data_IF_046013782514
#
_entry.id   IF_046013782514
#
_cell.length_a   1.000
_cell.length_b   1.000
_cell.length_c   1.000
_cell.angle_alpha   90.00
_cell.angle_beta   90.00
_cell.angle_gamma   90.00
#
_symmetry.space_group_name_H-M   'P 1'
#
loop_
_entity.id
_entity.type
_entity.pdbx_description
1 polymer ?
#
# COMPACT_ATOMS: atom_id res chain seq x y z
N UNK A 1 8.66 25.24 -16.23
CA UNK A 1 7.98 24.93 -15.31
C UNK A 1 7.11 26.51 -14.99
N UNK A 2 5.56 26.08 -15.00
CA UNK A 2 5.11 27.23 -14.42
C UNK A 2 5.31 27.26 -12.57
N UNK A 3 5.32 29.33 -12.51
CA UNK A 3 5.28 29.24 -10.76
C UNK A 3 4.40 30.58 -10.56
N UNK A 4 2.97 30.13 -11.11
CA UNK A 4 1.90 31.19 -10.77
C UNK A 4 1.64 30.85 -9.48
N UNK A 5 1.11 29.63 -8.97
CA UNK A 5 0.72 29.43 -7.92
C UNK A 5 2.08 29.42 -6.57
N UNK A 6 3.61 28.90 -6.80
CA UNK A 6 4.65 29.26 -5.66
C UNK A 6 4.56 30.34 -4.96
N UNK A 7 4.40 29.51 -3.88
CA UNK A 7 4.55 30.79 -2.45
C UNK A 7 3.23 30.96 -2.20
N UNK A 8 2.13 30.70 -2.95
CA UNK A 8 1.05 31.40 -3.20
C UNK A 8 -0.30 31.11 -2.12
N UNK A 9 -0.61 31.70 -1.37
CA UNK A 9 -2.27 31.64 -0.86
C UNK A 9 -3.30 31.71 -1.43
N UNK A 10 -3.85 30.42 -2.31
CA UNK A 10 -5.05 30.21 -2.84
C UNK A 10 -6.26 30.46 -1.65
N UNK A 11 -6.94 31.20 -1.85
CA UNK A 11 -8.41 31.52 -1.34
C UNK A 11 -8.80 30.15 -0.67
N UNK A 12 -8.79 30.15 0.65
CA UNK A 12 -9.83 29.08 0.83
C UNK A 12 -11.11 28.84 0.06
N UNK A 13 -11.86 27.10 0.04
CA UNK A 13 -12.88 27.38 -1.03
C UNK A 13 -12.90 27.63 -2.32
N UNK A 14 -11.65 28.29 -2.61
CA UNK A 14 -11.15 27.55 -4.30
C UNK A 14 -11.62 26.60 -4.97
N UNK A 15 -12.53 26.89 -5.67
CA UNK A 15 -12.67 25.35 -6.95
C UNK A 15 -11.83 25.25 -8.42
N UNK A 16 -11.17 24.65 -8.70
CA UNK A 16 -10.84 23.75 -9.52
C UNK A 16 -11.51 22.59 -10.41
N UNK A 17 -12.02 22.90 -11.31
CA UNK A 17 -12.61 21.60 -11.87
C UNK A 17 -12.88 21.72 -13.07
N UNK A 18 -12.58 20.29 -13.74
CA UNK A 18 -12.29 19.90 -14.98
C UNK A 18 -11.15 20.61 -15.82
N UNK A 19 -10.01 20.32 -15.35
CA UNK A 19 -8.83 21.10 -15.98
C UNK A 19 -7.21 20.26 -15.32
N UNK A 20 -6.57 20.86 -16.74
CA UNK A 20 -4.94 20.41 -16.47
C UNK A 20 -4.19 21.34 -16.12
N UNK A 21 -3.35 21.11 -15.01
CA UNK A 21 -2.46 21.11 -14.17
C UNK A 21 -0.72 21.08 -15.43
N UNK A 22 -0.30 21.29 -15.99
CA UNK A 22 0.80 20.55 -16.52
C UNK A 22 2.07 21.50 -16.09
N UNK A 23 2.79 20.75 -16.16
CA UNK A 23 4.10 22.01 -15.45
C UNK A 23 4.02 22.57 -14.43
N UNK A 24 3.65 22.64 -13.82
CA UNK A 24 3.32 23.35 -12.31
C UNK A 24 3.86 23.17 -11.13
N UNK A 25 4.22 24.60 -10.17
CA UNK A 25 5.02 23.98 -9.11
C UNK A 25 4.31 24.90 -8.09
N UNK A 26 3.61 23.88 -7.55
CA UNK A 26 3.18 24.55 -6.30
C UNK A 26 4.20 24.66 -4.55
N UNK A 27 5.28 25.15 -4.95
CA UNK A 27 6.25 24.19 -3.97
C UNK A 27 6.32 25.75 -2.92
N UNK A 28 5.91 25.61 -1.73
CA UNK A 28 5.31 26.51 -0.22
C UNK A 28 4.35 27.32 -0.98
N UNK A 29 3.25 26.66 -1.74
CA UNK A 29 1.79 27.30 -1.88
C UNK A 29 1.11 26.81 -0.40
N UNK A 30 0.02 27.68 -0.25
CA UNK A 30 -1.29 27.45 0.83
C UNK A 30 -1.99 26.81 -0.18
N UNK A 31 -2.72 25.93 0.14
CA UNK A 31 -3.89 25.28 -0.67
C UNK A 31 -5.03 25.25 0.16
N UNK A 32 -5.12 25.14 1.46
CA UNK A 32 -5.61 25.20 2.46
C UNK A 32 -7.05 25.12 1.87
N UNK A 33 -8.11 24.09 2.24
CA UNK A 33 -9.34 23.85 2.20
C UNK A 33 -9.83 23.95 0.52
N UNK A 34 -8.87 24.00 -0.09
CA UNK A 34 -8.84 24.29 -2.02
C UNK A 34 -9.20 23.08 -2.33
N UNK A 35 -10.42 22.75 -3.65
CA UNK A 35 -10.89 21.78 -3.50
C UNK A 35 -10.82 21.44 -5.46
N UNK A 36 -9.90 20.72 -5.49
CA UNK A 36 -9.63 20.22 -7.17
C UNK A 36 -10.73 19.20 -7.13
N UNK A 37 -11.81 19.31 -8.00
CA UNK A 37 -12.37 17.96 -8.75
C UNK A 37 -12.05 17.46 -10.14
N UNK A 38 -12.10 16.95 -10.29
CA UNK A 38 -11.60 15.67 -12.00
C UNK A 38 -10.74 16.88 -12.25
N UNK A 39 -9.39 16.81 -11.57
CA UNK A 39 -8.34 17.19 -12.39
C UNK A 39 -7.07 16.87 -12.43
N UNK A 40 -6.65 17.26 -13.85
CA UNK A 40 -5.22 16.21 -14.02
C UNK A 40 -3.92 16.91 -13.99
N UNK A 41 -2.86 16.59 -12.58
CA UNK A 41 -1.87 16.92 -12.32
C UNK A 41 -0.78 16.29 -13.30
N UNK A 42 0.03 16.57 -14.00
CA UNK A 42 0.87 16.24 -15.31
C UNK A 42 2.13 17.00 -14.48
N UNK A 43 3.28 16.18 -14.40
CA UNK A 43 4.62 16.96 -14.10
C UNK A 43 4.76 18.20 -12.74
N UNK A 44 4.17 17.81 -12.16
CA UNK A 44 3.80 19.24 -10.90
C UNK A 44 5.11 18.57 -9.92
N UNK A 45 4.88 19.66 -9.20
CA UNK A 45 5.51 20.00 -7.84
C UNK A 45 5.17 19.88 -7.09
N UNK A 46 4.94 19.91 -6.12
CA UNK A 46 4.54 20.17 -4.33
C UNK A 46 5.55 19.94 -3.50
N UNK A 47 6.48 20.70 -3.33
CA UNK A 47 7.27 21.04 -2.22
C UNK A 47 6.92 21.90 -1.02
N UNK A 48 6.75 21.42 0.37
CA UNK A 48 6.40 21.60 1.37
C UNK A 48 5.09 23.02 1.59
N UNK A 49 4.31 22.40 0.32
CA UNK A 49 3.04 22.79 0.21
C UNK A 49 2.20 22.65 1.53
N UNK A 50 1.66 23.52 1.34
CA UNK A 50 0.57 23.26 2.74
C UNK A 50 -0.89 23.05 2.45
N UNK A 51 -1.36 21.62 2.46
CA UNK A 51 -2.57 21.09 2.31
C UNK A 51 -3.50 20.24 2.98
N UNK A 52 -3.56 21.96 4.12
CA UNK A 52 -4.59 21.31 4.99
C UNK A 52 -6.23 21.47 4.56
N UNK A 53 -7.05 20.13 5.11
CA UNK A 53 -8.20 19.81 4.77
C UNK A 53 -8.28 20.33 3.19
N UNK A 54 -7.28 19.65 2.02
CA UNK A 54 -7.39 20.08 0.76
C UNK A 54 -7.92 18.64 -0.17
N UNK A 55 -8.63 19.06 -0.81
CA UNK A 55 -9.92 18.10 -1.18
C UNK A 55 -8.99 17.59 -2.41
N UNK A 56 -8.66 16.59 -3.39
CA UNK A 56 -8.60 15.99 -4.82
C UNK A 56 -9.08 14.90 -5.00
N UNK A 57 -10.52 15.53 -5.33
CA UNK A 57 -11.46 14.66 -5.66
C UNK A 57 -11.11 13.94 -7.23
N UNK A 58 -11.78 12.89 -7.47
CA UNK A 58 -11.68 12.27 -9.12
C UNK A 58 -10.15 13.09 -9.39
N UNK A 59 -9.39 13.34 -9.00
CA UNK A 59 -8.07 13.78 -9.36
C UNK A 59 -6.92 12.84 -9.98
N UNK A 60 -6.70 13.38 -10.41
CA UNK A 60 -4.86 11.98 -11.21
C UNK A 60 -3.96 12.55 -11.44
N UNK A 61 -2.57 12.25 -10.83
CA UNK A 61 -1.17 12.49 -10.66
C UNK A 61 -0.48 11.56 -11.30
N UNK A 62 0.15 12.18 -12.26
CA UNK A 62 1.33 12.38 -13.46
C UNK A 62 2.66 12.73 -13.29
N UNK A 63 3.71 11.63 -12.97
CA UNK A 63 4.98 12.41 -12.97
C UNK A 63 4.97 13.53 -12.24
N UNK A 64 4.32 13.13 -10.99
CA UNK A 64 4.29 14.68 -9.91
C UNK A 64 5.43 13.95 -8.71
N UNK A 65 5.80 15.12 -7.73
CA UNK A 65 6.82 15.16 -6.73
C UNK A 65 5.97 15.78 -5.81
N UNK A 66 6.22 14.85 -4.71
CA UNK A 66 5.59 15.34 -3.03
C UNK A 66 6.76 15.20 -2.38
N UNK A 67 7.23 16.47 -1.78
CA UNK A 67 8.50 16.16 -0.56
C UNK A 67 8.14 17.05 0.43
N UNK A 68 7.74 16.55 1.61
CA UNK A 68 7.68 17.41 2.36
C UNK A 68 6.76 18.04 2.86
N UNK A 69 5.86 17.24 2.43
CA UNK A 69 4.20 17.66 2.32
C UNK A 69 2.84 17.18 3.55
N UNK A 70 2.63 17.90 4.47
CA UNK A 70 1.32 17.35 5.20
C UNK A 70 -0.05 16.89 4.55
N UNK A 71 -0.36 15.90 4.23
CA UNK A 71 -1.19 14.82 3.68
C UNK A 71 -2.19 14.64 4.98
N UNK A 72 -1.90 14.60 5.99
CA UNK A 72 -2.88 14.09 7.17
C UNK A 72 -4.28 14.07 6.88
N UNK A 73 -4.20 15.09 6.71
CA UNK A 73 -6.11 15.36 6.71
C UNK A 73 -6.39 16.09 4.84
N UNK A 74 -5.67 15.24 3.95
CA UNK A 74 -5.78 15.78 2.74
C UNK A 74 -6.84 14.12 1.85
N UNK A 75 -7.38 14.37 1.16
CA UNK A 75 -7.84 13.13 0.44
C UNK A 75 -7.06 13.10 -1.07
N UNK A 76 -6.30 12.31 -1.70
CA UNK A 76 -5.46 12.39 -2.62
C UNK A 76 -5.98 11.87 -4.00
N UNK A 77 -7.29 10.79 -4.16
CA UNK A 77 -7.97 10.36 -5.11
C UNK A 77 -9.08 9.75 -4.68
N UNK A 78 -9.86 10.44 -3.29
CA UNK A 78 -11.28 9.69 -3.53
C UNK A 78 -12.06 9.88 -4.88
N UNK A 79 -12.99 9.23 -5.23
CA UNK A 79 -13.87 9.07 -6.31
C UNK A 79 -13.23 8.38 -7.80
N UNK A 80 -12.39 7.66 -7.48
CA UNK A 80 -11.48 7.09 -8.12
C UNK A 80 -10.24 7.70 -9.47
N UNK A 81 -10.06 8.65 -8.29
CA UNK A 81 -8.60 9.44 -8.45
C UNK A 81 -7.36 8.16 -8.80
N UNK A 82 -6.26 8.62 -9.20
CA UNK A 82 -5.36 7.68 -9.17
C UNK A 82 -3.76 8.66 -9.25
N UNK A 83 -2.70 7.43 -9.22
CA UNK A 83 -1.38 7.85 -9.04
C UNK A 83 -0.58 6.76 -10.54
N UNK A 84 -0.10 7.83 -11.21
CA UNK A 84 1.05 7.20 -11.93
C UNK A 84 3.03 7.81 -11.50
N UNK A 85 3.30 7.26 -12.00
CA UNK A 85 4.66 7.87 -11.88
C UNK A 85 5.13 8.84 -10.62
N UNK A 86 4.41 8.75 -9.88
CA UNK A 86 5.00 9.53 -8.05
C UNK A 86 5.60 9.36 -7.31
N UNK A 87 6.02 10.20 -7.09
CA UNK A 87 7.26 10.43 -5.44
C UNK A 87 6.69 11.24 -4.82
N UNK A 88 6.84 10.24 -3.60
CA UNK A 88 6.31 11.02 -1.96
C UNK A 88 7.83 10.86 -1.15
N UNK A 89 8.64 12.14 -0.89
CA UNK A 89 9.72 12.15 0.20
C UNK A 89 8.97 12.70 1.51
N UNK A 90 9.18 12.22 2.63
CA UNK A 90 9.49 12.56 3.80
C UNK A 90 7.85 13.77 3.91
N UNK A 91 6.97 13.10 3.33
CA UNK A 91 5.22 13.00 3.47
C UNK A 91 4.85 12.28 4.75
N UNK A 92 3.84 13.56 4.93
CA UNK A 92 3.07 12.68 6.33
C UNK A 92 1.79 12.55 6.02
N UNK A 93 1.86 10.82 5.50
CA UNK A 93 0.27 10.24 5.05
C UNK A 93 -0.90 10.65 5.88
N UNK A 94 -1.67 10.56 5.22
CA UNK A 94 -3.45 10.40 6.05
C UNK A 94 -3.41 9.18 6.45
N UNK A 95 -4.50 8.67 7.72
CA UNK A 95 -5.08 7.31 7.99
C UNK A 95 -5.44 6.45 6.72
N UNK A 96 -6.00 7.51 5.69
CA UNK A 96 -6.37 6.61 4.74
C UNK A 96 -6.75 7.53 3.58
N UNK A 97 -6.00 6.41 2.56
CA UNK A 97 -6.04 6.90 1.08
C UNK A 97 -6.86 6.21 0.11
N UNK A 98 -7.87 6.63 -0.29
CA UNK A 98 -8.42 6.22 -2.07
C UNK A 98 -7.31 6.22 -3.07
N UNK A 99 -7.38 5.49 -4.11
CA UNK A 99 -6.98 5.75 -5.31
C UNK A 99 -7.13 4.29 -5.84
N UNK A 100 -7.63 4.49 -7.14
CA UNK A 100 -8.28 3.27 -8.09
C UNK A 100 -7.04 2.79 -8.75
N UNK A 101 -6.12 3.58 -8.47
CA UNK A 101 -4.91 2.79 -8.96
C UNK A 101 -3.21 3.39 -8.71
N UNK A 102 -2.04 2.56 -8.09
CA UNK A 102 -1.26 3.09 -7.47
C UNK A 102 -0.06 2.80 -8.05
N UNK A 103 0.86 3.53 -9.42
CA UNK A 103 1.96 2.44 -10.30
C UNK A 103 2.78 3.49 -10.51
N UNK A 104 4.24 2.61 -10.38
CA UNK A 104 5.21 3.27 -10.84
C UNK A 104 5.81 4.28 -9.65
N UNK A 105 5.15 4.05 -8.04
CA UNK A 105 5.81 4.88 -7.53
C UNK A 105 6.29 4.93 -6.16
N UNK A 106 6.80 5.80 -5.44
CA UNK A 106 7.97 5.62 -4.39
C UNK A 106 6.84 6.30 -3.17
N UNK A 107 6.78 6.05 -2.47
CA UNK A 107 7.24 6.58 -0.75
C UNK A 107 8.63 6.20 -0.10
N UNK A 108 9.57 7.40 -0.20
CA UNK A 108 10.57 7.41 0.29
C UNK A 108 10.46 8.38 1.88
N UNK A 109 10.68 7.66 2.88
CA UNK A 109 10.49 8.04 4.41
C UNK A 109 9.82 8.91 4.40
N UNK A 110 8.58 8.54 4.00
CA UNK A 110 7.20 9.06 4.36
C UNK A 110 7.12 8.20 5.88
N UNK A 111 5.82 9.38 7.07
CA UNK A 111 5.15 8.72 8.43
C UNK A 111 4.53 8.07 7.77
N UNK A 112 4.07 6.88 7.45
CA UNK A 112 3.06 5.55 7.53
C UNK A 112 2.83 4.98 8.58
N UNK A 113 2.03 5.44 9.54
CA UNK A 113 1.18 4.72 10.85
C UNK A 113 -0.05 4.68 10.75
N UNK A 114 -0.53 3.38 11.02
CA UNK A 114 -2.00 3.48 11.14
C UNK A 114 -2.71 3.56 9.58
N UNK A 115 -1.89 3.37 8.54
CA UNK A 115 -2.50 3.73 7.22
C UNK A 115 -3.12 3.03 6.47
N UNK A 116 -4.15 3.02 5.73
CA UNK A 116 -4.77 1.68 5.17
C UNK A 116 -4.79 3.01 3.79
N UNK A 117 -4.55 2.09 2.36
CA UNK A 117 -4.53 2.59 1.09
C UNK A 117 -6.00 1.54 0.47
N UNK A 118 -6.73 1.97 0.51
CA UNK A 118 -8.05 1.25 -0.55
C UNK A 118 -7.59 1.33 -1.92
N UNK A 119 -7.19 0.57 -2.78
CA UNK A 119 -7.49 0.41 -4.51
C UNK A 119 -7.89 -0.52 -5.12
N UNK A 120 -8.06 -0.46 -6.19
CA UNK A 120 -8.33 -1.70 -7.22
C UNK A 120 -7.01 -2.58 -7.62
N UNK A 121 -5.46 -1.57 -7.76
CA UNK A 121 -4.70 -2.12 -8.59
C UNK A 121 -3.18 -1.53 -7.91
N UNK A 122 -2.15 -1.57 -7.62
CA UNK A 122 -1.02 -1.96 -7.42
C UNK A 122 0.09 -2.40 -8.30
N UNK A 123 0.99 -1.43 -9.04
CA UNK A 123 2.16 -1.97 -9.86
C UNK A 123 3.65 -1.26 -9.41
N UNK A 124 4.85 -1.74 -9.53
CA UNK A 124 6.18 -1.16 -9.83
C UNK A 124 6.10 0.07 -8.67
N UNK A 125 5.58 -0.34 -7.15
CA UNK A 125 5.81 0.92 -6.33
C UNK A 125 6.85 0.15 -5.01
N UNK A 126 7.28 1.07 -4.97
CA UNK A 126 8.81 0.78 -3.72
C UNK A 126 8.13 2.00 -2.46
N UNK A 127 8.55 1.29 -1.39
CA UNK A 127 8.38 2.18 -0.06
C UNK A 127 9.80 1.82 0.82
N UNK A 128 10.30 2.87 1.22
CA UNK A 128 11.26 3.12 1.61
C UNK A 128 11.57 3.70 3.26
N UNK A 129 12.00 3.29 4.47
CA UNK A 129 11.63 4.19 5.74
C UNK A 129 10.84 2.83 6.71
N UNK A 130 10.18 3.78 7.75
CA UNK A 130 9.56 2.44 8.92
C UNK A 130 8.03 2.69 8.02
N UNK A 131 7.43 1.85 7.95
CA UNK A 131 6.18 1.15 7.86
C UNK A 131 5.60 0.49 9.62
N UNK A 132 4.50 1.24 9.46
CA UNK A 132 3.82 0.75 11.08
C UNK A 132 2.12 0.82 10.78
N UNK A 133 2.06 -0.77 11.08
CA UNK A 133 0.07 -0.54 11.04
C UNK A 133 -0.29 -0.17 9.41
N UNK A 134 0.00 -1.03 8.01
CA UNK A 134 0.11 -0.74 6.88
C UNK A 134 -1.00 -1.64 6.24
N UNK A 135 -2.22 -1.42 5.92
CA UNK A 135 -3.39 -2.49 5.35
C UNK A 135 -3.38 -1.71 3.70
N UNK A 136 -3.52 -3.06 2.91
CA UNK A 136 -4.02 -2.45 1.54
C UNK A 136 -5.24 -3.33 1.47
N UNK A 137 -6.57 -2.62 1.26
CA UNK A 137 -7.52 -3.19 1.01
C UNK A 137 -8.80 -2.54 0.12
N UNK A 138 -9.68 -3.76 -0.76
CA UNK A 138 -10.21 -3.44 -2.52
C UNK A 138 -10.84 -2.14 -2.24
N UNK A 139 -10.86 -1.40 -3.08
CA UNK A 139 -11.40 0.07 -3.04
C UNK A 139 -13.01 -0.65 -3.62
N UNK A 140 -14.44 -0.33 -2.90
CA UNK A 140 -15.53 -0.36 -3.57
C UNK A 140 -15.40 -0.10 -5.13
N UNK A 141 -16.18 -0.58 -5.96
CA UNK A 141 -16.93 -0.06 -6.83
C UNK A 141 -17.30 0.92 -7.07
N UNK A 142 -18.31 1.71 -5.48
CA UNK A 142 -19.71 2.07 -5.31
C UNK A 142 -18.68 3.25 -5.24
N UNK A 143 -17.87 3.62 -4.41
CA UNK A 143 -16.71 4.78 -3.63
C UNK A 143 -15.67 5.14 -5.91
N UNK A 144 -16.05 4.44 -6.63
CA UNK A 144 -15.23 5.04 -7.43
C UNK A 144 -16.20 5.91 -8.10
N UNK A 145 -17.64 5.65 -8.35
CA UNK A 145 -18.56 6.41 -8.90
C UNK A 145 -19.21 7.22 -8.11
N UNK A 146 -18.70 7.57 -7.13
CA UNK A 146 -19.71 7.98 -5.66
C UNK A 146 -19.33 9.86 -6.28
N UNK A 147 -20.76 10.68 -5.85
CA UNK A 147 -20.53 12.19 -6.32
C UNK A 147 -20.59 12.17 -7.74
N UNK A 148 -20.47 11.37 -8.90
CA UNK A 148 -20.12 11.95 -10.07
C UNK A 148 -21.65 11.46 -11.08
N UNK A 149 -21.62 12.48 -12.19
CA UNK A 149 -22.64 11.91 -13.24
C UNK A 149 -22.22 10.84 -13.77
N UNK A 150 -22.83 9.69 -14.54
CA UNK A 150 -22.54 8.49 -15.46
C UNK A 150 -21.68 9.00 -16.32
N UNK A 151 -21.75 9.91 -17.00
CA UNK A 151 -20.65 9.98 -17.99
C UNK A 151 -19.46 10.64 -17.58
N UNK A 152 -19.18 10.82 -16.43
CA UNK A 152 -18.40 11.24 -15.48
C UNK A 152 -17.45 9.71 -15.10
N UNK A 153 -18.18 9.11 -14.44
CA UNK A 153 -18.10 7.74 -13.76
C UNK A 153 -17.26 6.80 -14.98
N UNK A 154 -18.32 6.97 -16.28
CA UNK A 154 -17.63 6.14 -17.00
C UNK A 154 -16.39 6.66 -17.84
N UNK A 155 -16.22 7.71 -17.55
CA UNK A 155 -14.92 8.58 -17.94
C UNK A 155 -13.33 7.83 -17.37
N UNK A 156 -13.67 7.96 -16.18
CA UNK A 156 -13.31 7.45 -15.02
C UNK A 156 -12.75 5.90 -15.10
N UNK A 157 -13.78 5.29 -15.58
CA UNK A 157 -13.79 4.05 -15.58
C UNK A 157 -13.28 3.50 -16.59
N UNK A 158 -13.36 4.22 -17.88
CA UNK A 158 -12.79 3.79 -18.67
C UNK A 158 -10.97 3.84 -18.48
N UNK A 159 -10.65 4.99 -18.40
CA UNK A 159 -8.90 5.33 -17.62
C UNK A 159 -8.74 4.47 -16.74
N UNK A 160 -9.35 4.10 -15.51
CA UNK A 160 -8.80 2.98 -15.10
C UNK A 160 -8.27 1.92 -15.46
N UNK A 161 -9.06 1.12 -16.43
CA UNK A 161 -8.64 -0.21 -17.14
C UNK A 161 -7.73 0.21 -18.53
N UNK A 162 -7.78 1.42 -19.05
CA UNK A 162 -6.52 1.55 -19.95
C UNK A 162 -5.64 1.81 -19.36
N UNK A 163 -5.26 2.15 -18.25
CA UNK A 163 -3.92 2.59 -17.02
C UNK A 163 -3.79 0.88 -16.89
N UNK A 164 -4.59 0.41 -16.30
CA UNK A 164 -4.35 -1.24 -15.67
C UNK A 164 -3.76 -2.10 -16.89
N UNK A 165 -4.83 -1.38 -18.08
CA UNK A 165 -4.91 -2.47 -19.34
C UNK A 165 -5.77 -3.93 -18.59
N UNK A 166 -6.63 -3.82 -18.00
CA UNK A 166 -7.77 -5.02 -17.87
C UNK A 166 -8.81 -4.15 -17.43
N UNK A 167 -9.75 -4.93 -18.71
CA UNK A 167 -11.46 -4.68 -18.60
C UNK A 167 -11.76 -5.09 -17.11
N UNK A 168 -12.02 -6.01 -16.30
CA UNK A 168 -12.38 -6.59 -15.65
C UNK A 168 -11.67 -6.36 -13.88
N UNK A 169 -11.44 -5.02 -14.12
CA UNK A 169 -10.66 -4.45 -13.00
C UNK A 169 -11.72 -4.35 -12.04
N UNK A 170 -12.23 -3.68 -12.00
CA UNK A 170 -13.83 -3.75 -11.30
C UNK A 170 -14.10 -4.78 -11.04
N UNK A 171 -14.30 -5.95 -11.48
CA UNK A 171 -14.65 -7.31 -10.33
C UNK A 171 -14.38 -7.82 -10.05
N UNK A 172 -12.73 -7.66 -9.93
CA UNK A 172 -11.71 -8.55 -9.19
C UNK A 172 -11.97 -8.66 -8.31
N UNK A 173 -11.75 -9.48 -7.35
CA UNK A 173 -12.32 -9.73 -5.84
C UNK A 173 -11.22 -9.05 -4.91
N UNK A 174 -10.05 -8.84 -5.19
CA UNK A 174 -8.97 -8.38 -4.35
C UNK A 174 -8.19 -7.76 -4.81
N UNK A 175 -7.28 -6.60 -4.25
CA UNK A 175 -6.40 -5.67 -4.92
C UNK A 175 -5.26 -6.79 -5.91
N UNK A 176 -4.80 -6.52 -6.84
CA UNK A 176 -3.73 -7.01 -7.43
C UNK A 176 -3.11 -6.07 -7.09
N UNK A 177 -1.55 -6.74 -6.73
CA UNK A 177 -0.57 -6.47 -6.27
C UNK A 177 1.14 -6.94 -6.95
N UNK A 178 1.79 -6.26 -8.15
CA UNK A 178 2.75 -6.47 -8.85
C UNK A 178 3.95 -5.73 -8.07
N UNK A 179 4.90 -6.40 -8.50
CA UNK A 179 6.48 -5.81 -8.24
C UNK A 179 6.22 -4.39 -7.36
N UNK A 180 5.88 -5.53 -6.28
CA UNK A 180 6.18 -4.13 -5.05
C UNK A 180 8.04 -4.37 -4.41
N UNK A 181 8.44 -3.23 -3.93
CA UNK A 181 9.60 -3.40 -3.23
C UNK A 181 9.58 -2.87 -2.20
N UNK A 182 10.06 -3.66 -0.98
CA UNK A 182 10.12 -3.32 0.76
C UNK A 182 11.27 -3.55 1.07
N UNK A 183 12.31 -3.77 0.09
CA UNK A 183 13.34 -4.36 0.50
C UNK A 183 14.77 -3.15 1.49
N UNK A 184 14.06 -1.57 1.41
CA UNK A 184 14.90 -1.12 2.25
C UNK A 184 13.81 -0.28 3.00
N UNK A 185 12.64 -0.94 3.62
CA UNK A 185 11.28 -0.64 4.24
C UNK A 185 12.16 -1.60 5.68
N UNK A 186 11.18 -0.90 7.03
CA UNK A 186 11.18 -2.10 8.50
C UNK A 186 9.82 -1.41 8.30
N UNK A 187 9.17 -2.90 8.81
CA UNK A 187 7.70 -3.07 8.58
C UNK A 187 7.05 -3.88 10.22
N UNK A 188 6.25 -2.98 10.79
CA UNK A 188 5.67 -4.26 11.55
C UNK A 188 3.79 -4.16 11.20
N UNK A 189 3.10 -5.02 11.54
CA UNK A 189 1.66 -5.02 11.42
C UNK A 189 1.34 -4.95 9.90
N UNK A 190 1.45 -5.67 9.16
CA UNK A 190 0.94 -5.52 7.58
C UNK A 190 -0.53 -6.77 7.48
N UNK A 191 -0.93 -6.42 6.54
CA UNK A 191 -2.11 -7.08 6.33
C UNK A 191 -3.04 -6.68 4.77
N UNK A 192 -2.43 -8.00 3.88
CA UNK A 192 -2.62 -8.20 2.60
C UNK A 192 -3.52 -9.04 2.31
N UNK A 193 -4.70 -9.39 3.21
CA UNK A 193 -6.01 -10.45 2.75
C UNK A 193 -6.41 -10.26 1.67
N UNK A 194 -7.07 -9.05 1.24
CA UNK A 194 -7.65 -8.56 -0.03
C UNK A 194 -6.77 -8.94 -0.94
N UNK A 195 -5.06 -8.88 -1.03
CA UNK A 195 -4.64 -9.02 -2.35
C UNK A 195 -4.06 -9.89 -2.77
N UNK A 196 -4.08 -9.81 -3.95
CA UNK A 196 -3.35 -10.62 -4.87
C UNK A 196 -1.81 -10.34 -5.42
N UNK A 197 -0.88 -10.70 -4.46
CA UNK A 197 0.63 -10.65 -4.22
C UNK A 197 1.46 -11.53 -5.53
N UNK A 198 1.95 -10.41 -5.96
CA UNK A 198 2.84 -11.10 -7.51
C UNK A 198 4.22 -10.29 -7.16
N UNK A 199 5.51 -11.23 -7.65
CA UNK A 199 6.62 -10.24 -7.48
C UNK A 199 7.07 -9.45 -6.21
N UNK A 200 6.46 -9.82 -5.13
CA UNK A 200 7.13 -9.16 -3.85
C UNK A 200 8.52 -9.22 -3.08
N UNK A 201 9.48 -8.43 -3.26
CA UNK A 201 10.50 -7.91 -2.54
C UNK A 201 10.25 -7.98 -1.08
N UNK A 202 10.01 -8.39 -0.10
CA UNK A 202 10.31 -8.25 1.45
C UNK A 202 11.64 -7.32 2.27
N UNK A 203 11.09 -6.64 3.40
CA UNK A 203 12.62 -6.04 3.79
C UNK A 203 13.82 -7.23 3.93
N UNK A 204 15.15 -6.67 3.58
CA UNK A 204 16.24 -7.28 3.78
C UNK A 204 16.46 -7.63 5.10
N UNK A 205 15.56 -8.23 5.58
CA UNK A 205 16.00 -8.47 6.86
C UNK A 205 15.61 -10.10 7.75
N UNK A 206 16.00 -10.32 8.79
CA UNK A 206 15.46 -11.93 9.59
C UNK A 206 14.24 -11.78 9.90
N UNK A 207 13.42 -10.28 9.98
CA UNK A 207 12.15 -10.00 10.81
C UNK A 207 11.51 -10.61 9.72
N UNK A 208 11.50 -10.55 8.27
CA UNK A 208 10.03 -10.95 7.18
C UNK A 208 10.52 -12.25 6.46
N UNK A 209 9.92 -12.98 6.54
CA UNK A 209 9.83 -14.12 5.14
C UNK A 209 8.82 -13.93 4.38
N UNK A 210 9.52 -13.87 3.03
CA UNK A 210 7.93 -14.36 1.95
C UNK A 210 7.68 -15.89 1.83
N UNK A 211 6.61 -15.92 1.70
CA UNK A 211 6.33 -17.57 1.22
C UNK A 211 5.45 -17.54 -0.03
N UNK A 212 6.22 -17.55 -0.82
CA UNK A 212 5.67 -17.71 -2.10
C UNK A 212 5.12 -18.66 -2.69
N UNK A 213 5.05 -19.81 -2.06
CA UNK A 213 4.65 -20.91 -2.65
C UNK A 213 4.61 -21.95 -1.46
N UNK A 214 3.54 -23.15 -1.33
CA UNK A 214 3.64 -24.45 -0.41
C UNK A 214 3.51 -24.01 0.83
N UNK A 215 2.68 -22.72 0.73
CA UNK A 215 1.90 -21.92 2.19
C UNK A 215 1.62 -23.37 2.96
N UNK A 216 0.26 -23.66 2.74
CA UNK A 216 -0.04 -24.93 3.63
C UNK A 216 0.67 -26.06 3.53
N UNK A 217 2.10 -26.65 3.21
CA UNK A 217 3.00 -27.07 3.72
C UNK A 217 4.05 -27.04 4.59
N UNK A 218 4.34 -25.93 4.37
CA UNK A 218 5.08 -25.27 5.29
C UNK A 218 4.20 -24.88 6.77
N UNK A 219 3.26 -24.16 7.00
CA UNK A 219 2.58 -24.16 8.03
C UNK A 219 1.97 -25.08 8.54
N UNK A 220 1.45 -26.35 7.83
CA UNK A 220 1.44 -27.93 8.49
C UNK A 220 3.05 -28.52 9.27
N UNK A 221 4.33 -28.16 9.04
CA UNK A 221 5.33 -28.61 9.43
C UNK A 221 5.21 -27.88 10.59
N UNK A 222 5.60 -26.76 10.38
CA UNK A 222 5.08 -25.26 11.44
C UNK A 222 4.48 -26.25 13.09
N UNK A 223 3.27 -26.51 11.98
CA UNK A 223 2.40 -27.13 13.76
C UNK A 223 2.42 -28.44 13.92
N UNK A 224 3.12 -29.25 13.05
CA UNK A 224 3.62 -30.40 13.33
C UNK A 224 4.93 -30.53 14.92
N UNK A 225 5.56 -29.71 14.48
CA UNK A 225 7.10 -29.32 15.46
C UNK A 225 6.53 -28.41 16.82
N UNK A 226 5.24 -27.41 16.30
CA UNK A 226 5.07 -26.97 17.64
C UNK A 226 4.06 -27.75 18.43
N UNK A 227 3.47 -28.83 17.82
CA UNK A 227 2.31 -29.32 18.77
C UNK A 227 3.67 -31.15 19.28
N UNK A 228 4.94 -31.09 18.84
CA UNK A 228 5.79 -31.95 19.56
C UNK A 228 6.79 -31.40 20.12
N UNK A 229 7.08 -30.41 20.07
CA UNK A 229 8.52 -29.52 20.74
C UNK A 229 7.95 -28.35 22.04
N UNK A 230 6.79 -27.74 21.97
CA UNK A 230 6.05 -27.21 22.76
C UNK A 230 5.39 -27.32 24.22
N UNK A 231 5.69 -27.13 24.94
CA UNK A 231 5.37 -28.25 26.11
C UNK A 231 4.23 -27.31 27.19
N UNK A 232 4.53 -25.99 26.88
CA UNK A 232 3.68 -24.70 27.37
C UNK A 232 2.52 -24.54 26.66
N UNK A 233 1.29 -24.70 27.37
CA UNK A 233 -0.06 -24.94 26.57
C UNK A 233 -0.72 -23.59 25.87
N UNK A 234 -0.18 -22.85 26.84
CA UNK A 234 -0.43 -21.06 26.25
C UNK A 234 0.01 -20.52 24.84
N UNK A 235 1.80 -21.07 25.00
CA UNK A 235 2.52 -20.33 24.39
C UNK A 235 2.42 -21.63 23.10
N UNK A 236 1.87 -23.02 22.84
CA UNK A 236 1.60 -23.86 21.79
C UNK A 236 0.17 -23.27 21.28
N UNK A 237 -1.17 -22.70 21.92
CA UNK A 237 -2.30 -22.30 21.74
C UNK A 237 -1.86 -20.70 20.73
N UNK A 238 -1.37 -19.81 21.06
CA UNK A 238 -1.07 -18.61 20.47
C UNK A 238 0.04 -18.72 19.34
N UNK A 239 1.02 -20.00 19.52
CA UNK A 239 1.57 -20.40 18.02
C UNK A 239 0.41 -21.25 16.73
N UNK A 240 0.22 -21.61 17.33
CA UNK A 240 -1.08 -22.01 16.68
C UNK A 240 -2.50 -21.23 16.02
N UNK A 241 -2.47 -20.41 16.98
CA UNK A 241 -3.12 -18.63 16.15
C UNK A 241 -2.50 -18.07 15.56
N UNK A 242 -1.49 -17.90 15.41
CA UNK A 242 -0.44 -17.51 14.67
C UNK A 242 -0.27 -17.91 13.30
N UNK A 243 -0.26 -18.91 13.40
CA UNK A 243 -0.41 -19.99 12.03
C UNK A 243 -1.66 -19.51 11.25
N UNK A 244 -2.68 -19.87 11.80
CA UNK A 244 -3.92 -19.24 11.71
C UNK A 244 -4.19 -18.11 11.03
N UNK A 245 -3.31 -17.06 11.62
CA UNK A 245 -3.58 -15.98 10.50
C UNK A 245 -2.96 -16.32 9.35
N UNK A 246 -1.61 -16.88 9.49
CA UNK A 246 -1.08 -16.69 8.41
C UNK A 246 -1.34 -17.39 7.31
N UNK A 247 -2.14 -18.62 7.37
CA UNK A 247 -3.36 -19.17 6.65
C UNK A 247 -4.53 -18.79 5.90
N UNK A 248 -4.76 -17.51 6.94
CA UNK A 248 -6.00 -16.60 5.87
C UNK A 248 -5.67 -15.50 4.96
N UNK A 249 -4.13 -14.96 5.27
CA UNK A 249 -3.61 -14.96 3.70
C UNK A 249 -3.17 -15.17 2.95
N UNK A 250 -3.48 -15.45 1.83
CA UNK A 250 -4.47 -15.87 0.45
C UNK A 250 -2.56 -16.17 -0.45
N UNK A 251 -2.24 -17.07 -0.79
CA UNK A 251 -1.21 -18.05 -1.27
C UNK A 251 0.24 -17.69 -0.89
N UNK A 252 0.20 -16.19 -1.60
CA UNK A 252 1.84 -15.68 -1.43
C UNK A 252 1.41 -14.77 -0.26
N UNK A 253 2.27 -14.78 1.12
CA UNK A 253 1.94 -14.07 2.32
C UNK A 253 3.62 -13.42 2.65
N UNK A 254 3.82 -12.81 3.60
CA UNK A 254 5.08 -12.11 4.02
C UNK A 254 4.75 -12.23 6.01
N UNK A 255 5.33 -13.62 6.18
CA UNK A 255 5.45 -13.60 7.80
C UNK A 255 6.01 -12.54 8.40
N UNK A 256 5.64 -12.05 9.23
CA UNK A 256 5.93 -10.82 9.84
C UNK A 256 6.67 -11.00 11.51
N UNK A 257 7.93 -10.93 11.82
CA UNK A 257 8.30 -11.52 13.12
C UNK A 257 7.66 -10.64 14.20
N UNK A 258 7.36 -9.26 13.87
CA UNK A 258 7.07 -8.70 15.33
C UNK A 258 5.34 -8.55 15.14
N UNK A 259 4.76 -9.47 14.37
CA UNK A 259 3.40 -9.88 14.72
C UNK A 259 3.15 -10.96 15.69
N UNK A 260 4.45 -12.32 15.98
CA UNK A 260 4.60 -12.91 16.68
C UNK A 260 4.61 -12.56 17.66
N UNK A 261 6.11 -11.20 17.65
CA UNK A 261 6.21 -10.35 19.13
C UNK A 261 4.54 -10.52 19.98
N UNK A 262 3.87 -9.82 19.28
CA UNK A 262 2.84 -9.03 19.54
C UNK A 262 1.81 -10.13 20.77
N UNK A 263 2.11 -11.13 20.24
CA UNK A 263 1.57 -11.96 21.28
C UNK A 263 2.08 -12.59 22.63
N UNK A 264 3.55 -12.65 22.51
CA UNK A 264 3.92 -13.12 23.93
C UNK A 264 5.25 -12.00 24.10
N UNK A 265 6.49 -12.44 23.62
CA UNK A 265 7.56 -11.50 23.71
C UNK A 265 8.51 -12.25 22.53
N UNK A 266 9.97 -11.67 22.27
CA UNK A 266 10.91 -11.93 21.52
C UNK A 266 11.42 -13.39 21.46
N UNK A 267 11.62 -14.25 22.61
CA UNK A 267 12.02 -15.19 22.55
C UNK A 267 11.20 -16.41 21.74
N UNK A 268 9.66 -15.99 21.66
CA UNK A 268 8.82 -17.01 21.28
C UNK A 268 8.72 -16.28 19.90
N UNK A 269 8.70 -15.26 19.09
CA UNK A 269 8.68 -14.45 18.05
C UNK A 269 9.99 -15.49 17.39
N UNK A 270 10.97 -15.06 17.89
CA UNK A 270 12.42 -15.58 17.31
C UNK A 270 12.33 -17.46 17.12
N UNK A 271 11.34 -17.71 17.86
CA UNK A 271 11.30 -19.71 17.98
C UNK A 271 10.60 -19.84 17.23
N UNK A 272 9.74 -19.11 16.74
CA UNK A 272 8.31 -19.46 15.51
C UNK A 272 9.22 -19.18 14.35
N UNK A 273 9.61 -17.65 14.26
CA UNK A 273 10.31 -17.39 12.95
C UNK A 273 11.41 -18.27 12.52
N UNK A 274 12.43 -19.16 13.15
CA UNK A 274 12.86 -20.39 13.07
C UNK A 274 12.26 -21.07 12.57
N UNK A 275 11.66 -21.69 13.00
CA UNK A 275 10.12 -22.82 12.46
C UNK A 275 9.58 -22.49 11.13
N UNK A 276 9.71 -21.31 10.83
CA UNK A 276 8.98 -20.95 9.08
C UNK A 276 10.03 -20.86 8.38
N UNK A 277 11.33 -20.42 8.63
CA UNK A 277 12.37 -20.34 7.84
C UNK A 277 13.52 -21.81 7.42
N UNK A 278 13.07 -22.79 8.77
CA UNK A 278 13.64 -24.01 8.63
C UNK A 278 12.67 -24.54 7.55
N UNK A 279 10.92 -24.68 8.15
CA UNK A 279 10.43 -25.40 6.89
C UNK A 279 10.36 -25.36 5.57
N UNK A 280 10.89 -23.77 5.06
CA UNK A 280 10.15 -23.07 3.90
C UNK A 280 11.75 -23.66 3.80
N UNK A 281 13.21 -23.52 4.01
CA UNK A 281 14.09 -24.03 3.39
C UNK A 281 14.32 -25.31 2.83
N UNK A 282 13.69 -26.52 4.21
CA UNK A 282 14.07 -28.05 3.93
C UNK A 282 13.05 -28.39 2.42
N UNK A 283 11.63 -27.13 2.12
CA UNK A 283 10.67 -27.83 1.01
C UNK A 283 11.03 -27.01 -0.37
N UNK A 284 12.21 -25.84 -0.11
CA UNK A 284 12.91 -25.38 -1.28
C UNK A 284 13.85 -26.57 -1.31
N UNK A 285 14.96 -27.09 -1.15
CA UNK A 285 15.35 -27.57 -1.21
C UNK A 285 15.43 -29.53 -1.76
N UNK A 286 14.29 -29.67 -0.82
CA UNK A 286 13.57 -30.77 -1.13
C UNK A 286 13.10 -31.10 -2.84
N UNK A 287 12.86 -30.08 -3.81
CA UNK A 287 12.89 -29.98 -4.99
C UNK A 287 14.31 -29.47 -6.15
N UNK A 288 15.66 -29.56 -5.42
CA UNK A 288 16.22 -29.70 -6.14
C UNK A 288 16.87 -31.22 -5.74
N UNK A 289 16.61 -32.16 -5.33
CA UNK A 289 17.16 -33.54 -5.41
C UNK A 289 15.73 -33.99 -6.62
N UNK A 290 15.10 -33.61 -7.17
CA UNK A 290 14.32 -34.10 -7.62
C UNK A 290 14.10 -33.51 -9.24
N UNK A 291 15.22 -33.25 -9.79
CA UNK A 291 15.62 -31.96 -11.00
C UNK A 291 16.58 -32.72 -11.43
#
# INVERSE_FOLDING_TARGET
MNTEYKGLKIAEDAKFENMDFVDYDFTKSDITEVVFKNVNFRNCIFNKTICGHTRFWCCFFENCTFTRVNLSATYLGAWGGGQNNCTFVKCKLGKITNASYITNTVFENCKIKSYIIYCLYMENVRFVGLIDDFMIQRMRKEEITQYQTSDKAEQVIFRIKKHTKMENILDASKVIMKNIDFSLATMQFINFKECELEHIIPPIDDKHLLIGKNLDKITARVSEEIEKDWYNADNKSWALNCIKNVLEEAPITIVCWHEFKHFENEEFADRLMELFIKAKRELDDSKQLTT
#
